data_IF_239678071830
#
_entry.id   IF_239678071830
#
_cell.length_a   1.000
_cell.length_b   1.000
_cell.length_c   1.000
_cell.angle_alpha   90.00
_cell.angle_beta   90.00
_cell.angle_gamma   90.00
#
_symmetry.space_group_name_H-M   'P 1'
#
loop_
_entity.id
_entity.type
_entity.pdbx_description
1 polymer ?
#
# COMPACT_ATOMS: atom_id res chain seq x y z
N UNK A 1 10.66 -3.53 1.56
CA UNK A 1 9.78 -4.22 2.12
C UNK A 1 8.25 -4.56 1.28
N UNK A 2 7.26 -5.27 1.27
CA UNK A 2 6.36 -5.56 -0.16
C UNK A 2 5.25 -4.69 1.15
N UNK A 3 4.44 -4.15 0.14
CA UNK A 3 2.37 -4.14 0.63
C UNK A 3 2.15 -5.01 1.99
N UNK A 4 0.88 -4.49 2.76
CA UNK A 4 0.08 -5.71 3.06
C UNK A 4 -0.54 -6.76 2.54
N UNK A 5 0.03 -8.13 2.32
CA UNK A 5 -1.06 -8.94 1.90
C UNK A 5 -1.91 -9.05 2.76
N UNK A 6 -3.32 -10.07 2.16
CA UNK A 6 -4.03 -11.16 3.15
C UNK A 6 -3.46 -11.68 4.36
N UNK A 7 -2.33 -12.44 4.03
CA UNK A 7 -1.55 -13.24 4.93
C UNK A 7 -0.70 -12.31 5.80
N UNK A 8 -0.89 -11.14 5.74
CA UNK A 8 0.26 -9.84 6.56
C UNK A 8 -0.64 -8.62 7.43
N UNK A 9 -1.77 -9.30 7.12
CA UNK A 9 -2.55 -8.12 8.44
C UNK A 9 -2.86 -8.75 9.73
N UNK A 10 -2.10 -8.21 10.46
CA UNK A 10 -1.75 -6.97 11.01
C UNK A 10 -0.33 -6.41 11.36
N UNK A 11 0.54 -5.90 10.51
CA UNK A 11 1.46 -5.64 10.90
C UNK A 11 1.42 -3.96 11.43
N UNK A 12 1.78 -4.13 12.62
CA UNK A 12 1.42 -2.81 14.00
C UNK A 12 2.24 -1.56 13.60
N UNK A 13 2.94 -1.49 12.48
CA UNK A 13 3.63 -0.22 11.85
C UNK A 13 2.73 0.70 11.40
N UNK A 14 1.06 0.37 10.90
CA UNK A 14 -0.08 0.85 10.47
C UNK A 14 -0.85 1.42 11.38
N UNK A 15 -0.68 1.09 12.45
CA UNK A 15 -1.74 2.24 13.84
C UNK A 15 -0.89 2.69 14.28
N UNK A 16 0.83 2.87 14.07
CA UNK A 16 1.09 4.15 14.67
C UNK A 16 1.55 5.50 14.37
N UNK A 17 1.11 6.63 14.97
CA UNK A 17 1.61 7.85 14.08
C UNK A 17 3.32 7.68 13.36
N UNK A 18 2.95 8.01 12.36
CA UNK A 18 4.31 8.02 11.55
C UNK A 18 5.57 8.64 12.23
N UNK A 19 4.93 9.88 12.97
CA UNK A 19 5.90 10.45 14.18
C UNK A 19 6.49 10.17 15.28
N UNK A 20 6.18 9.07 15.36
CA UNK A 20 6.58 8.01 16.62
C UNK A 20 7.25 6.74 16.02
N UNK A 21 7.57 6.63 15.25
CA UNK A 21 8.48 5.55 14.20
C UNK A 21 10.10 6.18 14.13
N UNK A 22 10.74 5.28 14.20
CA UNK A 22 12.40 5.32 14.65
C UNK A 22 12.46 5.58 12.73
N UNK A 23 13.78 5.98 12.64
CA UNK A 23 14.17 6.71 10.98
C UNK A 23 14.29 5.55 10.20
N UNK A 24 14.72 4.27 10.89
CA UNK A 24 15.07 3.24 10.02
C UNK A 24 13.21 2.40 9.55
N UNK A 25 12.29 2.92 10.19
CA UNK A 25 10.64 2.65 10.39
C UNK A 25 10.07 3.59 9.29
N UNK A 26 10.00 4.89 9.29
CA UNK A 26 10.27 5.60 8.49
C UNK A 26 10.49 5.79 7.07
N UNK A 27 11.85 5.08 7.16
CA UNK A 27 12.66 4.92 5.57
C UNK A 27 11.67 3.81 4.94
N UNK A 28 11.55 2.58 6.06
CA UNK A 28 10.98 1.18 5.49
C UNK A 28 9.70 1.79 5.14
N UNK A 29 8.56 2.19 5.29
CA UNK A 29 7.39 2.87 5.03
C UNK A 29 7.63 3.37 3.92
N UNK A 30 8.37 4.38 3.70
CA UNK A 30 8.56 5.23 2.77
C UNK A 30 9.18 4.91 1.24
N UNK A 31 9.72 3.04 1.49
CA UNK A 31 10.68 2.47 0.42
C UNK A 31 9.37 1.19 0.16
N UNK A 32 8.07 1.03 0.93
CA UNK A 32 7.62 0.33 0.84
C UNK A 32 6.77 -0.12 -0.98
N UNK A 33 6.68 -0.67 -1.47
CA UNK A 33 6.08 -1.18 -2.89
C UNK A 33 4.69 -2.20 -3.05
N UNK A 34 3.60 -2.41 -3.83
CA UNK A 34 2.72 -3.01 -3.67
C UNK A 34 3.30 -4.35 -4.75
N UNK A 35 2.91 -5.88 -3.75
CA UNK A 35 3.31 -6.93 -4.27
C UNK A 35 3.14 -6.99 -5.42
N UNK A 36 3.96 -7.44 -6.59
CA UNK A 36 3.82 -8.12 -7.98
C UNK A 36 2.16 -8.44 -7.91
N UNK A 37 2.30 -9.64 -7.73
CA UNK A 37 0.71 -10.85 -7.65
C UNK A 37 -0.28 -10.09 -7.25
N UNK A 38 0.00 -9.33 -6.40
CA UNK A 38 -1.72 -8.50 -5.92
C UNK A 38 -1.83 -7.41 -6.80
N UNK A 39 -0.98 -6.93 -7.40
CA UNK A 39 -0.89 -5.63 -8.64
C UNK A 39 -1.53 -6.62 -10.15
N UNK A 40 -1.06 -7.78 -10.39
CA UNK A 40 -1.48 -8.82 -11.48
C UNK A 40 -3.00 -9.03 -10.99
N UNK A 41 -3.65 -9.48 -10.25
CA UNK A 41 -4.36 -9.62 -10.05
C UNK A 41 -5.53 -8.60 -9.65
N UNK A 42 -5.23 -7.48 -9.32
CA UNK A 42 -6.81 -6.63 -9.62
C UNK A 42 -6.20 -6.25 -10.98
N UNK A 43 -5.18 -6.03 -12.06
CA UNK A 43 -5.35 -5.68 -13.30
C UNK A 43 -6.14 -6.75 -14.01
N UNK A 44 -5.86 -8.28 -13.76
CA UNK A 44 -6.76 -9.19 -14.31
C UNK A 44 -8.39 -9.06 -13.52
N UNK A 45 -8.80 -8.66 -12.51
CA UNK A 45 -10.27 -8.71 -12.39
C UNK A 45 -10.94 -7.28 -13.03
N UNK A 46 -9.77 -6.33 -12.74
CA UNK A 46 -10.63 -4.98 -13.65
C UNK A 46 -10.71 -5.46 -14.68
N UNK A 47 -10.27 -6.19 -15.70
CA UNK A 47 -10.32 -6.58 -16.85
C UNK A 47 -11.32 -7.47 -17.45
N UNK A 48 -11.37 -8.41 -16.80
CA UNK A 48 -12.49 -8.91 -16.71
C UNK A 48 -14.02 -8.60 -16.29
N UNK A 49 -13.80 -7.00 -15.03
CA UNK A 49 -15.11 -6.69 -15.32
C UNK A 49 -15.51 -5.76 -16.18
N UNK A 50 -14.69 -5.14 -17.31
CA UNK A 50 -14.99 -4.44 -18.37
C UNK A 50 -15.19 -4.92 -19.23
N UNK A 51 -15.05 -6.38 -19.59
CA UNK A 51 -15.41 -7.61 -20.26
C UNK A 51 -16.40 -8.21 -20.55
N UNK A 52 -16.93 -8.72 -19.23
CA UNK A 52 -17.71 -9.74 -18.83
C UNK A 52 -18.12 -9.35 -17.87
N UNK A 53 -17.88 -8.59 -16.88
CA UNK A 53 -18.71 -8.20 -15.58
C UNK A 53 -17.69 -9.08 -14.62
N UNK A 54 -17.90 -9.06 -13.19
CA UNK A 54 -17.34 -9.38 -11.88
C UNK A 54 -19.03 -10.39 -11.42
N UNK A 55 -18.53 -11.85 -11.04
CA UNK A 55 -19.24 -12.41 -9.84
C UNK A 55 -18.75 -11.60 -8.49
N UNK A 56 -20.26 -11.98 -7.90
CA UNK A 56 -19.91 -11.45 -6.58
C UNK A 56 -18.97 -11.41 -5.35
N UNK A 57 -18.16 -12.87 -5.37
CA UNK A 57 -17.16 -13.07 -5.21
C UNK A 57 -15.90 -12.31 -5.33
N UNK A 58 -15.79 -11.99 -6.93
CA UNK A 58 -14.72 -11.47 -7.51
C UNK A 58 -14.70 -10.13 -7.32
N UNK A 59 -15.64 -9.64 -7.29
CA UNK A 59 -16.13 -7.91 -7.03
C UNK A 59 -16.09 -8.10 -5.39
N UNK A 60 -15.98 -8.44 -4.18
CA UNK A 60 -15.57 -8.38 -3.26
C UNK A 60 -14.04 -8.69 -3.16
N UNK A 61 -13.87 -9.40 -3.54
CA UNK A 61 -12.24 -9.76 -3.37
C UNK A 61 -11.56 -8.20 -4.23
N UNK A 62 -12.11 -7.93 -5.34
CA UNK A 62 -11.53 -6.72 -6.08
C UNK A 62 -11.34 -5.32 -5.18
N UNK A 63 -12.71 -5.59 -4.52
CA UNK A 63 -12.61 -4.01 -3.67
C UNK A 63 -12.05 -4.34 -2.37
N UNK A 64 -12.00 -5.33 -1.78
CA UNK A 64 -11.17 -5.58 -0.46
C UNK A 64 -9.26 -5.29 -0.62
N UNK A 65 -8.83 -6.03 -2.12
CA UNK A 65 -7.59 -5.78 -2.55
C UNK A 65 -7.44 -4.00 -2.65
N UNK A 66 -8.51 -3.68 -3.38
CA UNK A 66 -8.64 -1.94 -3.38
C UNK A 66 -8.17 -0.91 -2.44
N UNK A 67 -8.57 -1.68 -1.08
CA UNK A 67 -8.87 -1.13 0.06
C UNK A 67 -7.27 -1.37 0.71
N UNK A 68 -6.95 -2.70 1.14
CA UNK A 68 -5.33 -2.91 1.33
C UNK A 68 -4.43 -1.88 0.52
N UNK A 69 -4.66 -1.55 -0.81
CA UNK A 69 -3.92 -0.84 -1.94
C UNK A 69 -3.80 1.08 -1.21
N UNK A 70 -5.15 1.41 -1.02
CA UNK A 70 -5.32 2.88 -0.56
C UNK A 70 -4.93 2.71 0.71
N UNK A 71 -4.64 2.08 1.94
CA UNK A 71 -4.03 2.17 2.96
C UNK A 71 -2.33 1.95 2.89
N UNK A 72 -2.03 1.22 1.84
CA UNK A 72 -0.54 0.59 1.89
C UNK A 72 -0.66 2.13 1.07
N UNK A 73 -0.77 3.11 -0.18
CA UNK A 73 -0.26 4.05 -0.29
C UNK A 73 -0.05 5.57 0.48
N UNK A 74 -1.08 5.57 1.63
CA UNK A 74 -1.06 5.99 2.40
C UNK A 74 -0.64 6.30 3.41
N UNK A 75 -0.09 5.31 3.89
CA UNK A 75 1.10 4.78 4.68
C UNK A 75 2.38 5.43 4.17
N UNK A 76 2.33 4.64 3.23
CA UNK A 76 3.98 5.06 2.53
C UNK A 76 4.06 6.85 1.97
N UNK A 77 2.79 7.42 1.65
CA UNK A 77 2.98 8.44 1.45
C UNK A 77 3.60 9.38 2.53
N UNK A 78 3.09 8.94 4.24
CA UNK A 78 3.08 9.55 5.21
C UNK A 78 4.88 9.30 5.67
N UNK A 79 5.43 8.15 5.32
CA UNK A 79 6.60 8.33 5.70
C UNK A 79 7.59 8.70 4.53
N UNK A 80 7.03 8.84 3.39
CA UNK A 80 7.87 10.37 2.65
C UNK A 80 7.92 11.19 3.03
N UNK A 81 6.88 11.45 3.77
CA UNK A 81 6.68 12.80 4.21
C UNK A 81 7.40 13.05 5.45
N UNK A 82 7.57 12.42 5.70
CA UNK A 82 8.43 12.39 7.02
C UNK A 82 9.71 11.99 7.14
N UNK A 83 9.92 11.55 6.37
CA UNK A 83 11.21 11.31 5.21
C UNK A 83 11.93 12.63 5.12
N UNK A 84 11.48 12.74 4.84
CA UNK A 84 11.78 14.41 3.69
C UNK A 84 11.67 15.21 5.44
N UNK A 85 10.96 15.41 5.99
CA UNK A 85 10.85 16.17 6.95
C UNK A 85 12.20 15.99 7.78
N UNK A 86 12.54 14.89 8.43
CA UNK A 86 13.80 14.78 9.12
C UNK A 86 15.20 14.55 8.43
N UNK A 87 14.42 15.10 7.42
CA UNK A 87 15.74 14.96 5.77
C UNK A 87 16.86 13.95 5.55
N UNK A 88 16.25 12.91 5.74
CA UNK A 88 16.41 11.58 5.41
C UNK A 88 16.36 10.86 4.25
N UNK A 89 15.35 11.89 3.62
CA UNK A 89 15.38 11.75 1.80
C UNK A 89 15.44 13.30 1.50
N UNK A 90 15.50 13.24 -0.19
CA UNK A 90 14.98 14.62 -0.91
C UNK A 90 13.69 14.60 -1.14
N UNK A 91 13.08 16.14 -1.23
CA UNK A 91 11.54 15.72 -1.94
C UNK A 91 11.12 15.12 -3.28
N UNK A 92 10.33 14.43 -3.46
CA UNK A 92 10.34 14.35 -4.93
C UNK A 92 9.77 15.41 -5.71
N UNK A 93 10.21 15.32 -6.57
CA UNK A 93 10.17 16.64 -7.74
C UNK A 93 8.45 16.06 -7.84
N UNK A 94 7.51 17.44 -8.03
CA UNK A 94 6.25 18.06 -8.54
C UNK A 94 6.19 17.64 -9.38
#
# INVERSE_FOLDING_TARGET
MLWLTWENLPNSQLSKPVTSLSDSEVLMLANTKMDGKQNQRISELQAKGKMTGLTEAESYELLAMLQIYQMGQLRKSEGLAEAVRRKLKTPLPG
#
